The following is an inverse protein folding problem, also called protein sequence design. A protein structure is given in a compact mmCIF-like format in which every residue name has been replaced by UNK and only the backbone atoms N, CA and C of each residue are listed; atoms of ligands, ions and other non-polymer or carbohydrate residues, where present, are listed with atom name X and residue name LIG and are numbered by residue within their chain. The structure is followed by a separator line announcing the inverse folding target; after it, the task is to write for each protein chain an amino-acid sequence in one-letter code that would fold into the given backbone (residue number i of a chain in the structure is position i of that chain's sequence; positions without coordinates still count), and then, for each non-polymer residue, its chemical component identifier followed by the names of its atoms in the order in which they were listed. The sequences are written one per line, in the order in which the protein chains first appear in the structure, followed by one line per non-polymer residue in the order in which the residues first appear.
data_IF_686090667513
#
_entry.id   IF_686090667513
#
_cell.length_a   1.000
_cell.length_b   1.000
_cell.length_c   1.000
_cell.angle_alpha   90.00
_cell.angle_beta   90.00
_cell.angle_gamma   90.00
#
_symmetry.space_group_name_H-M   'P 1'
#
loop_
_entity.id
_entity.type
_entity.pdbx_description
1 polymer ?
#
# COMPACT_ATOMS: atom_id res chain seq x y z
N UNK A 1 14.51 8.54 -5.69
CA UNK A 1 13.44 7.53 -5.92
C UNK A 1 13.08 7.47 -4.42
N UNK A 2 11.36 7.10 -4.13
CA UNK A 2 10.93 6.95 -2.73
C UNK A 2 10.51 5.80 -3.00
N UNK A 3 10.75 4.80 -1.89
CA UNK A 3 10.37 3.84 -2.08
C UNK A 3 8.88 3.25 -0.80
N UNK A 4 7.53 2.71 -0.80
CA UNK A 4 6.69 2.85 -0.10
C UNK A 4 6.82 0.87 0.45
N UNK A 5 6.93 1.06 1.77
CA UNK A 5 6.95 -0.10 2.38
C UNK A 5 5.76 -0.68 3.11
N UNK A 6 5.43 -1.83 3.66
CA UNK A 6 4.07 -2.10 4.39
C UNK A 6 4.54 -3.19 4.95
N UNK A 7 3.87 -3.44 6.53
CA UNK A 7 3.91 -4.33 7.79
C UNK A 7 2.70 -4.13 8.13
N UNK A 8 2.05 -5.68 8.90
CA UNK A 8 1.47 -5.77 9.37
C UNK A 8 0.65 -7.26 9.21
N UNK A 9 -1.38 -6.76 9.51
CA UNK A 9 -1.85 -8.44 8.69
C UNK A 9 -2.24 -8.04 7.24
N UNK A 10 -1.92 -9.29 7.37
CA UNK A 10 -2.04 -9.58 5.47
C UNK A 10 -3.55 -9.64 4.58
N UNK A 11 -4.39 -10.44 6.14
CA UNK A 11 -5.45 -11.15 5.58
C UNK A 11 -6.78 -9.90 4.89
N UNK A 12 -6.77 -8.67 4.76
CA UNK A 12 -7.34 -7.69 3.78
C UNK A 12 -6.65 -7.40 2.54
N UNK A 13 -5.32 -7.88 2.06
CA UNK A 13 -4.76 -6.68 0.75
C UNK A 13 -3.95 -5.69 1.03
N UNK A 14 -4.50 -5.23 2.89
CA UNK A 14 -3.92 -3.74 2.98
C UNK A 14 -2.22 -3.71 2.58
N UNK A 15 -1.67 -4.75 2.77
CA UNK A 15 -0.45 -4.80 2.52
C UNK A 15 0.09 -4.21 1.15
N UNK A 16 -0.57 -4.80 -0.02
CA UNK A 16 -0.29 -4.60 -1.24
C UNK A 16 1.19 -5.06 -1.72
N UNK A 17 1.25 -6.08 -1.32
CA UNK A 17 1.94 -7.41 -1.87
C UNK A 17 1.69 -8.45 -2.76
N UNK A 18 0.28 -7.98 -3.44
CA UNK A 18 0.03 -9.26 -4.13
C UNK A 18 -0.53 -10.18 -3.74
N UNK A 19 -0.95 -10.62 -2.21
CA UNK A 19 -0.97 -11.46 -1.28
C UNK A 19 -1.67 -10.90 0.19
N UNK A 20 -2.09 -12.26 0.58
CA UNK A 20 -2.78 -11.98 1.90
C UNK A 20 -2.06 -12.43 3.14
N UNK A 21 -0.52 -12.37 3.08
CA UNK A 21 0.09 -12.86 3.95
C UNK A 21 0.46 -11.70 4.68
N UNK A 22 0.24 -12.36 6.37
CA UNK A 22 0.75 -11.61 7.18
C UNK A 22 2.62 -11.13 7.23
N UNK A 23 2.76 -10.19 7.20
CA UNK A 23 4.20 -9.56 7.18
C UNK A 23 5.10 -8.83 8.54
N UNK A 24 5.57 -9.68 9.44
CA UNK A 24 6.28 -8.88 10.59
C UNK A 24 6.84 -7.81 9.84
N UNK A 25 7.93 -7.90 9.09
CA UNK A 25 9.00 -7.14 8.69
C UNK A 25 8.44 -6.04 7.71
N UNK A 26 9.05 -5.07 7.35
CA UNK A 26 8.77 -3.76 6.32
C UNK A 26 9.44 -4.50 5.29
N UNK A 27 8.36 -4.80 4.33
CA UNK A 27 8.46 -5.07 2.63
C UNK A 27 8.38 -4.01 1.83
N UNK A 28 8.73 -3.85 1.14
CA UNK A 28 8.37 -2.94 -0.29
C UNK A 28 7.17 -3.46 -1.30
N UNK A 29 6.37 -2.56 -1.49
CA UNK A 29 5.22 -2.52 -2.17
C UNK A 29 5.94 -2.69 -3.85
N UNK A 30 6.15 -3.86 -3.99
CA UNK A 30 6.67 -3.71 -5.81
C UNK A 30 6.32 -2.91 -7.04
N UNK A 31 4.49 -2.48 -6.97
CA UNK A 31 4.06 -2.35 -7.80
C UNK A 31 4.58 -0.36 -8.15
N UNK A 32 5.13 -0.01 -7.30
CA UNK A 32 5.37 1.46 -7.48
C UNK A 32 7.05 1.60 -7.37
N UNK A 33 7.92 0.51 -7.86
CA UNK A 33 9.38 0.46 -7.87
C UNK A 33 9.20 1.18 -9.48
N UNK A 34 8.33 0.84 -10.13
CA UNK A 34 8.67 0.99 -12.00
C UNK A 34 8.33 2.27 -12.41
N UNK A 35 7.58 3.10 -11.37
CA UNK A 35 6.64 4.11 -11.62
C UNK A 35 7.54 5.47 -11.39
N UNK A 36 8.64 5.57 -10.72
CA UNK A 36 9.04 6.88 -10.18
C UNK A 36 8.28 7.50 -9.14
N UNK A 37 7.70 6.75 -8.37
CA UNK A 37 7.07 7.54 -7.99
C UNK A 37 7.04 8.41 -6.86
N UNK A 38 7.21 9.79 -6.40
CA UNK A 38 7.19 10.40 -5.24
C UNK A 38 5.64 10.24 -4.69
N UNK A 39 5.42 10.18 -2.96
CA UNK A 39 4.47 10.07 -2.57
C UNK A 39 4.50 11.28 -1.69
N UNK A 40 3.42 11.85 -1.97
CA UNK A 40 2.74 13.46 -1.18
C UNK A 40 2.23 12.97 0.30
N UNK A 41 1.07 12.04 0.31
CA UNK A 41 0.09 11.15 1.65
C UNK A 41 0.22 10.16 1.65
N UNK A 42 0.04 9.30 2.71
CA UNK A 42 0.01 7.59 2.94
C UNK A 42 -1.08 7.73 3.86
N UNK A 43 -1.49 7.01 4.08
CA UNK A 43 -2.90 6.71 5.01
C UNK A 43 -3.42 4.89 4.77
N UNK A 44 -3.78 4.46 6.28
CA UNK A 44 -4.18 3.30 6.16
C UNK A 44 -5.28 3.39 7.39
N UNK A 45 -6.75 2.32 6.87
CA UNK A 45 -7.59 2.02 7.57
C UNK A 45 -7.08 0.76 8.16
N UNK A 46 -8.38 -0.19 8.78
CA UNK A 46 -8.37 -1.45 9.26
C UNK A 46 -8.31 -2.80 8.37
N UNK A 47 -8.33 -2.43 7.00
CA UNK A 47 -8.84 -3.39 6.03
C UNK A 47 -7.86 -2.79 5.13
N UNK A 48 -7.76 -1.26 4.81
CA UNK A 48 -7.36 -0.99 3.44
C UNK A 48 -6.53 0.05 3.82
N UNK A 49 -5.12 0.77 2.42
CA UNK A 49 -4.20 1.35 2.63
C UNK A 49 -4.16 2.32 0.91
N UNK A 50 -4.13 3.84 1.56
CA UNK A 50 -4.38 4.70 0.07
C UNK A 50 -3.07 5.23 0.23
N UNK A 51 -2.46 5.81 -1.38
CA UNK A 51 -1.63 7.00 -1.04
C UNK A 51 -2.11 7.68 -2.63
N UNK A 52 -1.10 9.52 -2.19
CA UNK A 52 -1.11 10.18 -3.07
C UNK A 52 -0.31 10.62 -3.46
N UNK A 53 0.15 10.38 -4.68
CA UNK A 53 1.77 10.93 -5.38
C UNK A 53 1.59 12.73 -5.28
N UNK A 54 3.10 12.99 -5.83
CA UNK A 54 3.08 14.27 -6.19
C UNK A 54 2.41 14.80 -7.18
N UNK A 55 1.90 13.82 -8.08
CA UNK A 55 1.39 14.07 -9.64
C UNK A 55 -0.11 14.39 -9.48
N UNK A 56 -0.40 13.93 -8.26
CA UNK A 56 -1.75 13.66 -8.13
C UNK A 56 -2.61 12.73 -7.99
N UNK A 57 -1.93 11.70 -8.30
CA UNK A 57 -2.64 10.20 -9.06
C UNK A 57 -2.68 9.59 -7.30
N UNK A 58 -4.25 8.83 -7.27
CA UNK A 58 -4.55 8.46 -6.09
C UNK A 58 -4.73 7.16 -6.19
N UNK A 59 -3.81 6.14 -5.38
CA UNK A 59 -4.21 4.53 -5.29
C UNK A 59 -4.66 4.29 -3.66
N UNK A 60 -4.96 3.11 -3.89
CA UNK A 60 -6.05 2.58 -2.74
C UNK A 60 -5.53 0.85 -3.37
N UNK A 61 -5.67 0.58 -2.04
CA UNK A 61 -5.60 -1.20 -1.99
C UNK A 61 -6.22 -2.00 -0.40
N UNK A 62 -6.57 -2.74 -0.40
CA UNK A 62 -6.65 -3.84 0.06
C UNK A 62 -8.36 -3.65 0.10
N UNK A 63 -9.46 -4.39 1.30
CA UNK A 63 -10.94 -4.06 0.87
C UNK A 63 -11.80 -2.58 1.74
N UNK A 64 -12.24 -2.69 0.35
CA UNK A 64 -12.90 -1.21 0.40
C UNK A 64 -14.70 -1.45 0.27
N UNK A 65 -15.10 -2.12 1.52
CA UNK A 65 -16.80 -2.24 1.49
C UNK A 65 -17.23 -3.24 2.98
N UNK A 66 -18.50 -3.47 3.16
CA UNK A 66 -18.58 -4.33 4.18
C UNK A 66 -18.87 -5.58 3.48
N UNK A 67 -18.29 -6.86 3.81
CA UNK A 67 -18.54 -8.37 3.44
C UNK A 67 -19.54 -8.76 3.81
#
# INVERSE_FOLDING_TARGET
MNRLFSSGNGGSYALGHGNRETCSNFKEIEFFQTENTNFKKIACGMNHSACVTSEGRVYQWGICGDI
#
